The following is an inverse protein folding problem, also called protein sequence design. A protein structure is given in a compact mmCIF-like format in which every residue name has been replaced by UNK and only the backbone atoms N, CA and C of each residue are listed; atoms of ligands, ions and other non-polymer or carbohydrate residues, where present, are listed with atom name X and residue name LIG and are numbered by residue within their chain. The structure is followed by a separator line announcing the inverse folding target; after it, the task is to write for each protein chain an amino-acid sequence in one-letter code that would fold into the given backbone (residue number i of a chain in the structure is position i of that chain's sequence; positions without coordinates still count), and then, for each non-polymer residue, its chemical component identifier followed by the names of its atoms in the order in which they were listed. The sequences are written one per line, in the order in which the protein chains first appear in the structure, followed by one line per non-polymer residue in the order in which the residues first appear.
data_IF_854131823442
#
_entry.id   IF_854131823442
#
_cell.length_a   1.000
_cell.length_b   1.000
_cell.length_c   1.000
_cell.angle_alpha   90.00
_cell.angle_beta   90.00
_cell.angle_gamma   90.00
#
_symmetry.space_group_name_H-M   'P 1'
#
loop_
_entity.id
_entity.type
_entity.pdbx_description
1 polymer ?
#
# COMPACT_ATOMS: atom_id res chain seq x y z
N UNK A 1 -31.45 -0.94 -28.67
CA UNK A 1 -30.41 -1.59 -27.58
C UNK A 1 -29.10 -1.19 -28.08
N UNK A 2 -28.29 -1.02 -28.60
CA UNK A 2 -26.49 -0.71 -28.80
C UNK A 2 -26.40 0.95 -28.47
N UNK A 3 -27.29 1.62 -28.67
CA UNK A 3 -26.84 3.00 -28.28
C UNK A 3 -26.73 3.59 -26.56
N UNK A 4 -28.32 2.48 -25.84
CA UNK A 4 -28.22 2.76 -24.45
C UNK A 4 -26.69 1.87 -24.00
N UNK A 5 -26.46 0.73 -24.31
CA UNK A 5 -25.13 0.17 -24.10
C UNK A 5 -24.00 1.08 -23.92
N UNK A 6 -23.40 1.97 -24.82
CA UNK A 6 -22.59 2.69 -25.14
C UNK A 6 -22.88 4.11 -24.46
N UNK A 7 -24.14 4.64 -23.64
CA UNK A 7 -24.03 5.90 -22.80
C UNK A 7 -23.87 5.14 -21.37
N UNK A 8 -24.43 3.93 -21.10
CA UNK A 8 -24.33 3.70 -19.91
C UNK A 8 -22.84 3.41 -19.62
N UNK A 9 -22.07 2.83 -20.59
CA UNK A 9 -20.40 2.92 -20.52
C UNK A 9 -19.91 4.41 -19.98
N UNK A 10 -19.89 5.07 -20.94
CA UNK A 10 -19.77 6.41 -21.07
C UNK A 10 -20.07 7.15 -19.19
N UNK A 11 -21.49 7.09 -18.99
CA UNK A 11 -21.45 7.16 -17.55
C UNK A 11 -21.03 6.80 -16.35
N UNK A 12 -20.93 5.55 -16.78
CA UNK A 12 -19.49 4.56 -15.69
C UNK A 12 -18.16 5.23 -15.81
N UNK A 13 -17.42 5.23 -16.97
CA UNK A 13 -16.63 5.47 -17.05
C UNK A 13 -16.41 7.34 -16.40
N UNK A 14 -17.39 8.24 -16.41
CA UNK A 14 -17.16 8.86 -16.06
C UNK A 14 -17.46 9.36 -14.75
N UNK A 15 -18.36 8.68 -13.66
CA UNK A 15 -18.71 8.06 -12.60
C UNK A 15 -17.53 7.93 -11.91
N UNK A 16 -16.75 6.79 -12.53
CA UNK A 16 -14.64 6.24 -11.98
C UNK A 16 -13.91 7.64 -11.93
N UNK A 17 -13.82 8.20 -13.21
CA UNK A 17 -13.40 9.73 -13.23
C UNK A 17 -13.25 10.30 -12.34
N UNK A 18 -14.96 10.66 -11.96
CA UNK A 18 -15.08 11.85 -10.86
C UNK A 18 -15.11 11.62 -9.88
N UNK A 19 -14.95 10.11 -8.90
CA UNK A 19 -14.69 9.56 -7.57
C UNK A 19 -13.00 9.32 -7.72
N UNK A 20 -12.42 9.33 -8.55
CA UNK A 20 -10.94 9.19 -8.41
C UNK A 20 -10.36 10.64 -8.31
N UNK A 21 -10.71 11.58 -9.10
CA UNK A 21 -10.90 13.42 -8.76
C UNK A 21 -11.31 13.83 -7.45
N UNK A 22 -12.55 12.98 -7.12
CA UNK A 22 -12.90 13.67 -5.33
C UNK A 22 -12.09 12.93 -4.59
N UNK A 23 -11.37 11.63 -4.65
CA UNK A 23 -10.39 11.26 -4.01
C UNK A 23 -9.12 11.87 -3.87
N UNK A 24 -8.51 12.11 -4.79
CA UNK A 24 -7.14 13.21 -4.92
C UNK A 24 -7.71 14.53 -4.17
N UNK A 25 -8.87 15.63 -4.68
CA UNK A 25 -9.48 16.67 -3.47
C UNK A 25 -9.12 16.14 -2.33
N UNK A 26 -10.07 15.45 -2.24
CA UNK A 26 -10.07 14.91 -0.74
C UNK A 26 -8.52 14.65 0.03
N UNK A 27 -8.13 13.87 -0.17
CA UNK A 27 -6.47 13.86 -0.08
C UNK A 27 -5.79 15.13 0.26
N UNK A 28 -6.03 16.17 -0.70
CA UNK A 28 -4.99 17.66 -0.84
C UNK A 28 -5.94 18.44 0.11
N UNK A 29 -7.45 17.97 0.62
CA UNK A 29 -7.86 19.32 1.65
C UNK A 29 -8.08 18.58 2.93
N UNK A 30 -6.87 17.44 2.99
CA UNK A 30 -7.63 17.16 4.94
C UNK A 30 -5.99 15.73 5.37
N UNK A 31 -4.98 16.52 5.02
CA UNK A 31 -4.27 16.00 5.55
C UNK A 31 -2.85 17.00 6.25
N UNK A 32 -3.02 18.74 5.96
CA UNK A 32 -2.35 19.28 6.82
C UNK A 32 -2.89 19.65 7.83
N UNK A 33 -2.64 19.46 9.44
CA UNK A 33 -2.87 19.45 10.57
C UNK A 33 -1.95 20.72 10.49
N UNK A 34 -1.94 22.02 9.81
CA UNK A 34 -1.78 23.49 10.32
C UNK A 34 0.02 23.62 10.08
N UNK A 35 -0.33 24.03 9.24
CA UNK A 35 1.47 25.12 8.59
C UNK A 35 1.50 25.79 9.88
N UNK A 36 2.52 25.59 10.82
CA UNK A 36 3.21 26.41 11.48
C UNK A 36 4.74 26.29 11.78
N UNK A 37 5.52 27.15 11.03
CA UNK A 37 7.27 26.88 11.38
C UNK A 37 8.41 25.66 11.10
N UNK A 38 8.50 25.31 10.17
CA UNK A 38 9.56 25.22 9.66
C UNK A 38 10.44 25.08 8.66
N UNK A 39 11.28 25.26 7.44
CA UNK A 39 11.79 25.26 6.60
C UNK A 39 12.11 24.65 5.45
N UNK A 40 11.39 24.54 4.20
CA UNK A 40 11.90 23.80 3.07
C UNK A 40 13.59 23.01 2.95
N UNK A 41 12.97 22.07 3.31
CA UNK A 41 14.43 21.16 2.29
C UNK A 41 13.88 20.44 1.51
N UNK A 42 13.71 20.84 -0.04
CA UNK A 42 14.06 20.15 -1.29
C UNK A 42 15.09 20.30 -1.68
N UNK A 43 15.75 19.23 -2.11
CA UNK A 43 17.01 18.97 -3.00
C UNK A 43 17.75 18.10 -2.64
N UNK A 44 17.11 17.08 -3.87
CA UNK A 44 18.48 16.18 -4.33
C UNK A 44 18.93 15.08 -3.38
N UNK A 45 18.44 13.69 -4.10
CA UNK A 45 19.45 12.83 -4.40
C UNK A 45 18.92 11.53 -4.52
N UNK A 46 18.32 10.92 -5.46
CA UNK A 46 17.94 9.56 -5.66
C UNK A 46 19.06 9.04 -6.38
N UNK A 47 20.00 8.08 -5.75
CA UNK A 47 20.47 7.50 -6.45
C UNK A 47 20.64 5.93 -5.71
N UNK A 48 20.11 4.91 -6.31
CA UNK A 48 20.57 3.03 -5.82
C UNK A 48 21.07 2.57 -5.01
N UNK A 49 20.05 1.90 -3.93
CA UNK A 49 20.43 0.37 -3.70
C UNK A 49 21.88 -0.31 -3.40
N UNK A 50 21.81 -1.29 -3.11
CA UNK A 50 21.17 -2.38 -2.56
C UNK A 50 21.26 -2.73 -0.46
N UNK A 51 20.17 -3.62 -0.78
CA UNK A 51 19.84 -4.40 0.70
C UNK A 51 20.68 -4.67 1.49
N UNK A 52 20.99 -4.24 2.88
CA UNK A 52 21.78 -5.00 4.14
C UNK A 52 20.96 -3.89 5.11
N UNK A 53 20.88 -4.52 6.00
CA UNK A 53 20.27 -4.02 7.45
C UNK A 53 19.28 -3.29 7.53
N UNK A 54 18.24 -3.82 7.79
CA UNK A 54 16.63 -3.68 8.50
C UNK A 54 17.59 -3.91 9.77
N UNK A 55 17.66 -2.68 10.55
CA UNK A 55 18.68 -2.71 11.70
C UNK A 55 17.47 -1.25 12.23
N UNK A 56 16.45 -1.92 12.93
CA UNK A 56 15.96 -1.15 14.27
C UNK A 56 15.46 0.34 13.50
N UNK A 57 14.24 0.71 13.46
CA UNK A 57 14.00 2.04 13.47
C UNK A 57 13.78 2.06 15.08
N UNK A 58 14.49 2.83 15.94
CA UNK A 58 13.90 2.96 17.51
C UNK A 58 12.82 3.26 17.01
N UNK A 59 11.54 2.61 17.72
CA UNK A 59 10.79 2.83 18.34
C UNK A 59 10.48 3.60 19.43
N UNK A 60 10.39 4.79 19.50
CA UNK A 60 10.39 6.02 20.83
C UNK A 60 10.08 5.22 21.79
N UNK A 61 10.66 4.05 22.48
CA UNK A 61 10.39 3.59 23.45
C UNK A 61 10.27 4.62 24.85
N UNK A 62 9.12 4.68 25.30
CA UNK A 62 8.65 5.16 27.06
C UNK A 62 9.54 6.28 27.44
N UNK A 63 9.08 7.14 26.40
CA UNK A 63 9.61 8.71 27.05
C UNK A 63 8.53 9.00 28.31
N UNK A 64 8.68 9.08 29.61
CA UNK A 64 7.82 9.31 30.32
C UNK A 64 6.27 8.91 30.23
N UNK A 65 6.06 8.19 30.60
CA UNK A 65 4.63 7.09 30.99
C UNK A 65 4.96 6.66 32.62
N UNK A 66 4.40 7.24 33.14
CA UNK A 66 4.10 6.81 34.66
C UNK A 66 3.02 5.92 34.39
N UNK A 67 3.25 4.66 34.79
CA UNK A 67 2.40 3.75 34.59
C UNK A 67 0.73 3.78 35.47
N UNK A 68 -0.12 3.08 34.83
CA UNK A 68 -1.36 3.23 35.43
C UNK A 68 -1.49 2.24 37.34
N UNK A 69 0.35 1.62 37.01
CA UNK A 69 0.40 1.35 38.44
C UNK A 69 1.20 2.07 39.78
N UNK A 70 1.79 2.64 38.84
CA UNK A 70 2.79 3.97 39.78
C UNK A 70 1.71 5.29 40.31
N UNK A 71 0.84 5.60 38.82
CA UNK A 71 -0.01 6.55 39.51
C UNK A 71 -1.18 6.18 40.66
N UNK A 72 -1.81 4.90 40.62
CA UNK A 72 -2.48 3.94 41.45
C UNK A 72 -1.36 4.16 43.06
N UNK A 73 -0.74 3.59 43.01
CA UNK A 73 0.31 3.55 44.43
C UNK A 73 0.83 5.21 44.88
N UNK A 74 0.96 5.79 43.79
CA UNK A 74 1.08 7.56 44.63
C UNK A 74 0.07 7.83 45.01
N UNK A 75 -1.52 7.93 44.10
CA UNK A 75 -2.15 7.92 45.34
C UNK A 75 -2.93 7.47 46.65
N UNK A 76 -2.36 6.03 46.22
CA UNK A 76 -2.38 5.17 47.59
C UNK A 76 -1.63 6.23 48.84
N UNK A 77 -0.22 6.01 48.42
CA UNK A 77 0.69 6.68 49.32
C UNK A 77 0.04 7.80 49.92
N UNK A 78 0.13 9.30 48.85
CA UNK A 78 -0.42 10.34 48.98
C UNK A 78 -1.94 10.17 49.95
N UNK A 79 -3.00 9.33 49.68
CA UNK A 79 -3.75 9.24 50.35
C UNK A 79 -3.89 8.71 51.87
N UNK A 80 -2.71 7.77 52.25
CA UNK A 80 -2.39 7.27 53.39
C UNK A 80 -1.63 8.60 54.08
N UNK A 81 -1.12 9.40 53.57
CA UNK A 81 -0.47 10.11 54.47
C UNK A 81 -1.05 11.90 54.86
N UNK A 82 -2.39 11.56 54.72
CA UNK A 82 -3.31 12.95 54.68
C UNK A 82 -3.60 12.96 56.27
N UNK A 83 -3.15 14.13 56.95
CA UNK A 83 -3.83 14.56 58.45
C UNK A 83 -5.16 14.64 58.74
N UNK A 84 -6.09 14.92 57.55
CA UNK A 84 -7.23 15.13 57.86
C UNK A 84 -8.48 15.21 56.67
N UNK A 85 -9.69 14.74 56.31
CA UNK A 85 -10.51 15.01 55.28
C UNK A 85 -10.49 16.14 54.03
N UNK A 86 -10.24 17.04 54.89
CA UNK A 86 -9.28 18.44 53.87
C UNK A 86 -7.97 17.86 53.80
N UNK A 87 -7.24 18.05 54.05
CA UNK A 87 -5.68 17.31 53.23
C UNK A 87 -6.32 16.68 52.42
N UNK A 88 -6.64 15.24 52.28
CA UNK A 88 -7.00 14.62 52.02
C UNK A 88 -7.15 14.85 50.07
N UNK A 89 -9.09 15.96 50.40
CA UNK A 89 -9.01 16.27 49.21
C UNK A 89 -8.19 17.48 48.38
N UNK A 90 -7.29 18.28 49.18
CA UNK A 90 -6.31 18.96 48.82
C UNK A 90 -5.15 18.63 47.21
N UNK A 91 -4.83 17.31 48.44
CA UNK A 91 -3.81 16.37 47.59
C UNK A 91 -4.75 15.36 46.69
N UNK A 92 -5.65 14.82 45.95
CA UNK A 92 -6.84 14.79 45.74
C UNK A 92 -6.97 15.42 44.43
N UNK A 93 -7.10 16.63 44.89
CA UNK A 93 -7.15 17.87 43.80
C UNK A 93 -5.79 18.06 42.77
N UNK A 94 -4.89 17.79 43.64
CA UNK A 94 -3.40 18.23 42.81
C UNK A 94 -3.31 17.06 41.95
N UNK A 95 -3.54 15.92 42.41
CA UNK A 95 -3.12 14.81 41.84
C UNK A 95 -4.35 14.35 40.44
N UNK A 96 -5.07 15.00 40.66
CA UNK A 96 -6.06 15.03 39.05
C UNK A 96 -5.63 15.90 38.36
N UNK A 97 -5.23 17.09 38.85
CA UNK A 97 -4.63 18.18 38.06
C UNK A 97 -3.62 17.37 37.19
N UNK A 98 -2.24 16.46 37.95
CA UNK A 98 -1.45 16.28 37.35
C UNK A 98 -2.03 15.10 36.51
N UNK A 99 -2.45 13.98 36.84
CA UNK A 99 -2.93 13.07 35.86
C UNK A 99 -3.57 13.10 34.70
N UNK A 100 -4.70 14.55 35.07
CA UNK A 100 -5.29 15.15 33.67
C UNK A 100 -4.45 15.70 32.83
N UNK A 101 -3.17 16.24 33.38
CA UNK A 101 -2.22 16.91 32.38
C UNK A 101 -1.23 15.81 31.52
N UNK A 102 -0.72 14.63 32.56
CA UNK A 102 -0.47 13.69 31.46
C UNK A 102 -1.44 13.01 30.75
N UNK A 103 -2.20 12.63 30.69
CA UNK A 103 -3.46 12.07 30.19
C UNK A 103 -3.69 12.84 28.76
N UNK A 104 -3.89 14.45 29.27
CA UNK A 104 -4.12 15.42 27.75
C UNK A 104 -2.77 15.32 26.99
N UNK A 105 -1.44 15.79 27.54
CA UNK A 105 -0.34 14.99 26.73
C UNK A 105 -0.16 13.53 26.02
N UNK A 106 -0.70 12.43 26.49
CA UNK A 106 -0.56 11.49 26.29
C UNK A 106 -2.06 11.22 24.83
N UNK A 107 -2.47 12.09 24.85
CA UNK A 107 -3.91 11.66 23.52
C UNK A 107 -3.78 12.82 22.65
N UNK A 108 -2.81 13.51 22.88
CA UNK A 108 -1.74 14.28 21.99
C UNK A 108 -1.38 13.60 21.47
N UNK A 109 -0.41 13.06 21.99
CA UNK A 109 0.87 12.26 20.86
C UNK A 109 -0.35 10.82 20.10
N UNK A 110 -0.72 10.34 21.08
CA UNK A 110 -1.37 9.11 20.70
C UNK A 110 -2.06 9.71 19.21
N UNK A 111 -3.28 10.68 18.96
CA UNK A 111 -4.04 11.27 18.46
C UNK A 111 -3.13 11.72 17.32
N UNK A 112 -1.57 12.60 17.54
CA UNK A 112 -0.74 12.99 16.35
C UNK A 112 -0.11 11.75 15.30
N UNK A 113 -0.06 11.09 16.29
CA UNK A 113 0.71 9.28 15.69
C UNK A 113 -0.71 8.39 14.93
N UNK A 114 -1.57 8.66 15.38
CA UNK A 114 -2.94 8.24 14.62
C UNK A 114 -2.71 8.79 13.51
N UNK A 115 -2.79 9.83 13.05
CA UNK A 115 -3.16 11.03 12.05
C UNK A 115 -2.02 10.68 11.10
N UNK A 116 -0.62 10.70 11.41
CA UNK A 116 0.21 10.49 10.40
C UNK A 116 0.37 8.50 9.98
N UNK A 117 -0.10 7.58 10.60
CA UNK A 117 -0.07 6.67 10.34
C UNK A 117 -1.19 6.35 9.08
N UNK A 118 -2.57 7.26 9.75
CA UNK A 118 -3.87 7.39 8.72
C UNK A 118 -3.16 7.67 7.01
N UNK A 119 -2.57 8.91 7.34
CA UNK A 119 -1.97 9.67 6.16
C UNK A 119 -1.22 7.98 5.13
N UNK A 120 0.01 7.65 6.24
CA UNK A 120 0.78 6.29 5.42
C UNK A 120 -0.12 5.79 4.87
N UNK A 121 -1.10 5.13 5.82
CA UNK A 121 -2.10 3.95 5.09
C UNK A 121 -2.59 4.31 3.55
N UNK A 122 -3.21 5.65 3.91
CA UNK A 122 -4.22 6.76 2.63
C UNK A 122 -3.56 6.78 0.82
N UNK A 123 -1.62 7.01 1.32
CA UNK A 123 -1.45 6.66 0.39
C UNK A 123 -1.03 5.40 -0.30
N UNK A 124 -0.71 4.43 0.74
CA UNK A 124 -0.45 2.79 0.42
C UNK A 124 -1.66 2.32 -0.40
N UNK A 125 -3.12 2.86 -0.01
CA UNK A 125 -4.52 2.16 -0.40
C UNK A 125 -4.03 2.58 -1.82
N UNK A 126 -3.93 4.28 -1.82
CA UNK A 126 -3.91 4.67 -3.43
C UNK A 126 -3.28 4.34 -4.57
N UNK A 127 -1.55 4.04 -3.94
CA UNK A 127 -0.73 2.86 -4.52
C UNK A 127 -1.31 1.58 -4.99
N UNK A 128 -1.80 0.96 -4.17
CA UNK A 128 -2.01 -0.53 -4.05
C UNK A 128 -3.75 -0.33 -5.15
N UNK A 129 -3.98 0.48 -5.33
CA UNK A 129 -5.45 0.16 -6.54
C UNK A 129 -4.83 0.98 -7.38
N UNK A 130 -3.99 1.76 -8.10
CA UNK A 130 -3.57 2.14 -8.97
C UNK A 130 -2.74 0.56 -9.73
N UNK A 131 -2.13 0.07 -8.72
CA UNK A 131 -1.01 -0.97 -9.18
C UNK A 131 -2.26 -2.33 -10.12
N UNK A 132 -3.04 -2.49 -8.80
CA UNK A 132 -4.41 -3.60 -9.35
C UNK A 132 -4.70 -2.99 -10.60
N UNK A 133 -5.41 -1.83 -10.96
CA UNK A 133 -6.08 -1.11 -12.40
C UNK A 133 -5.12 -1.63 -13.27
N UNK A 134 -3.44 -1.10 -13.09
CA UNK A 134 -2.64 -1.39 -14.01
C UNK A 134 -2.27 -3.11 -14.15
N UNK A 135 -2.16 -3.93 -13.43
CA UNK A 135 -2.45 -5.33 -13.33
C UNK A 135 -3.48 -5.57 -14.26
N UNK A 136 -4.72 -5.22 -14.13
CA UNK A 136 -6.30 -5.40 -14.20
C UNK A 136 -5.88 -5.20 -15.90
N UNK A 137 -5.78 -4.22 -16.15
CA UNK A 137 -5.99 -3.34 -17.80
C UNK A 137 -4.25 -4.26 -18.60
N UNK A 138 -3.36 -4.79 -18.10
CA UNK A 138 -2.26 -5.61 -18.82
C UNK A 138 -2.67 -7.00 -18.70
N UNK A 139 -3.74 -7.46 -17.72
CA UNK A 139 -4.16 -8.99 -17.79
C UNK A 139 -5.29 -9.35 -19.08
N UNK A 140 -5.82 -8.37 -19.18
CA UNK A 140 -7.08 -8.26 -20.63
C UNK A 140 -6.64 -7.81 -21.43
N UNK A 141 -5.11 -7.08 -21.72
CA UNK A 141 -4.61 -6.88 -22.82
C UNK A 141 -3.92 -8.14 -23.00
N UNK A 142 -3.50 -9.24 -22.08
CA UNK A 142 -2.78 -10.29 -22.52
C UNK A 142 -4.28 -11.72 -22.75
N UNK A 143 -5.25 -11.16 -22.15
CA UNK A 143 -5.81 -12.07 -22.69
C UNK A 143 -6.71 -12.26 -23.84
N UNK A 144 -6.84 -10.91 -24.50
CA UNK A 144 -6.75 -10.48 -26.07
C UNK A 144 -5.77 -10.94 -27.27
N UNK A 145 -4.19 -10.89 -27.05
CA UNK A 145 -3.49 -11.46 -27.07
C UNK A 145 -3.83 -13.00 -27.13
N UNK A 146 -4.26 -13.83 -26.23
CA UNK A 146 -4.37 -15.15 -26.13
C UNK A 146 -5.74 -15.41 -26.91
N UNK A 147 -6.76 -14.77 -26.87
CA UNK A 147 -8.07 -14.84 -27.69
C UNK A 147 -7.57 -14.41 -29.45
N UNK A 148 -6.97 -13.91 -29.68
CA UNK A 148 -6.35 -13.87 -31.33
C UNK A 148 -5.65 -15.24 -31.79
N UNK A 149 -5.23 -15.45 -31.06
CA UNK A 149 -3.80 -17.13 -30.77
C UNK A 149 -4.71 -18.46 -30.73
N UNK A 150 -5.97 -18.28 -30.58
CA UNK A 150 -6.61 -19.42 -30.56
C UNK A 150 -7.14 -19.97 -31.75
N UNK A 151 -7.40 -19.62 -32.54
CA UNK A 151 -8.14 -20.37 -33.96
C UNK A 151 -6.90 -20.66 -34.23
N UNK A 152 -5.54 -20.04 -34.56
CA UNK A 152 -4.26 -20.62 -34.90
C UNK A 152 -3.94 -21.89 -34.30
N UNK A 153 -4.18 -21.79 -32.95
CA UNK A 153 -3.36 -22.95 -32.05
C UNK A 153 -4.76 -23.89 -32.19
N UNK A 154 -6.19 -23.56 -32.51
CA UNK A 154 -7.02 -24.97 -32.53
C UNK A 154 -6.37 -25.56 -34.06
N UNK A 155 -6.17 -25.00 -35.32
CA UNK A 155 -6.20 -24.97 -36.49
C UNK A 155 -4.83 -25.72 -36.78
N UNK A 156 -3.94 -25.62 -35.83
CA UNK A 156 -2.26 -26.41 -35.71
C UNK A 156 -2.33 -27.30 -34.86
N UNK A 157 -3.55 -27.55 -33.86
CA UNK A 157 -3.61 -28.83 -33.07
C UNK A 157 -4.52 -29.85 -33.77
N UNK A 158 -5.55 -29.17 -35.07
CA UNK A 158 -5.88 -30.21 -35.49
C UNK A 158 -5.89 -30.93 -36.73
N UNK A 159 -4.40 -30.37 -37.27
CA UNK A 159 -3.71 -30.60 -38.52
C UNK A 159 -2.89 -31.49 -38.66
N UNK A 160 -3.07 -32.84 -39.27
CA UNK A 160 -2.52 -34.35 -39.06
C UNK A 160 -1.35 -34.24 -39.51
N UNK A 161 -0.39 -32.94 -39.76
CA UNK A 161 0.92 -32.83 -40.94
C UNK A 161 2.02 -32.74 -39.86
N UNK A 162 2.13 -33.17 -38.61
CA UNK A 162 3.31 -33.44 -37.84
C UNK A 162 3.81 -34.86 -37.60
N UNK A 163 3.29 -35.87 -38.07
CA UNK A 163 3.55 -37.39 -38.11
C UNK A 163 3.79 -38.07 -39.12
N UNK A 164 3.62 -37.42 -40.31
CA UNK A 164 3.79 -38.13 -41.69
C UNK A 164 4.60 -38.07 -42.33
N UNK A 165 6.02 -37.36 -41.91
CA UNK A 165 7.47 -36.92 -42.43
C UNK A 165 8.42 -37.50 -41.86
N UNK A 166 8.19 -38.71 -41.05
CA UNK A 166 9.53 -39.30 -40.46
C UNK A 166 9.26 -40.69 -40.49
N UNK A 167 9.38 -41.49 -41.87
CA UNK A 167 8.64 -42.97 -42.47
C UNK A 167 8.01 -43.11 -43.32
N UNK A 168 9.22 -42.51 -44.38
CA UNK A 168 9.30 -43.36 -45.98
C UNK A 168 10.02 -42.53 -46.86
N UNK A 169 11.51 -43.11 -46.84
CA UNK A 169 12.34 -42.78 -47.88
C UNK A 169 13.12 -44.12 -47.65
N UNK A 170 12.84 -45.23 -47.96
CA UNK A 170 13.42 -46.01 -48.46
C UNK A 170 12.71 -46.62 -49.72
N UNK A 171 14.02 -46.42 -50.74
CA UNK A 171 14.18 -46.89 -52.42
C UNK A 171 14.08 -45.71 -53.18
N UNK A 172 15.39 -46.32 -54.05
CA UNK A 172 15.78 -46.00 -55.15
C UNK A 172 16.64 -44.84 -55.57
N UNK A 173 17.65 -45.42 -56.42
CA UNK A 173 18.35 -44.42 -56.56
C UNK A 173 18.25 -43.60 -57.67
N UNK A 174 19.13 -42.23 -57.83
CA UNK A 174 20.31 -42.79 -58.90
C UNK A 174 20.99 -40.62 -58.84
N UNK A 175 22.43 -40.73 -58.98
CA UNK A 175 23.35 -39.88 -59.27
C UNK A 175 23.90 -38.22 -59.16
N UNK A 176 25.04 -38.33 -59.34
CA UNK A 176 26.23 -37.06 -58.63
C UNK A 176 25.91 -36.63 -57.73
N UNK A 177 27.04 -37.19 -56.85
CA UNK A 177 27.79 -35.96 -55.74
C UNK A 177 29.15 -35.71 -56.62
N UNK A 178 29.07 -34.58 -56.45
CA UNK A 178 30.24 -33.94 -56.83
C UNK A 178 31.16 -33.26 -55.29
N UNK A 179 32.07 -34.27 -54.71
CA UNK A 179 33.09 -33.79 -54.10
C UNK A 179 34.11 -33.08 -54.63
N UNK A 180 35.09 -32.51 -53.56
CA UNK A 180 36.56 -31.76 -54.27
C UNK A 180 35.84 -29.78 -54.86
N UNK A 181 35.58 -29.36 -53.66
CA UNK A 181 36.72 -28.26 -53.63
C UNK A 181 37.15 -27.34 -52.23
N UNK A 182 38.39 -28.08 -51.77
CA UNK A 182 38.84 -27.82 -51.01
C UNK A 182 39.44 -26.18 -51.05
#
# INVERSE_FOLDING_TARGET
MAAYSAEKARALEQCERDLDLAIERLGNLRLDPEHDAAPDINGDVIRHAPAAAAAAVPVPSGGGIISRAEWIERLMMEMSSAADAGDARARAARFLEDFGAAAASRAERDGALALRENAILKKAVRLQHRLDREKAAANRELQERVRSLEPWRRTSTRCPCTSSARGRRGGSMSGRFHPEVF
#
